data_IF_673539210269
#
_entry.id   IF_673539210269
#
_cell.length_a   1.000
_cell.length_b   1.000
_cell.length_c   1.000
_cell.angle_alpha   90.00
_cell.angle_beta   90.00
_cell.angle_gamma   90.00
#
_symmetry.space_group_name_H-M   'P 1'
#
loop_
_entity.id
_entity.type
_entity.pdbx_description
1 polymer ?
#
# COMPACT_ATOMS: atom_id res chain seq x y z
N UNK A 1 23.48 3.41 -9.20
CA UNK A 1 22.42 3.98 -9.87
C UNK A 1 21.20 3.19 -9.20
N UNK A 2 20.83 3.76 -8.01
CA UNK A 2 19.72 2.69 -7.08
C UNK A 2 18.84 3.63 -6.72
N UNK A 3 18.86 5.05 -6.32
CA UNK A 3 18.06 5.85 -5.62
C UNK A 3 16.32 6.13 -7.07
N UNK A 4 17.01 5.85 -8.24
CA UNK A 4 15.19 6.31 -9.00
C UNK A 4 13.93 5.60 -8.57
N UNK A 5 14.35 4.59 -8.08
CA UNK A 5 12.97 3.34 -7.64
C UNK A 5 11.99 4.35 -6.17
N UNK A 6 12.53 4.45 -5.15
CA UNK A 6 11.66 5.11 -4.46
C UNK A 6 11.66 6.28 -4.37
N UNK A 7 12.33 7.26 -4.92
CA UNK A 7 12.10 8.68 -5.40
C UNK A 7 11.21 8.69 -6.03
N UNK A 8 10.16 7.81 -7.27
CA UNK A 8 8.45 8.04 -7.68
C UNK A 8 7.89 7.61 -6.82
N UNK A 9 7.79 7.17 -5.58
CA UNK A 9 6.60 6.71 -4.39
C UNK A 9 6.76 8.34 -3.43
N UNK A 10 5.74 8.78 -3.26
CA UNK A 10 5.22 9.62 -2.37
C UNK A 10 3.95 9.44 -1.98
N UNK A 11 3.71 9.34 -0.14
CA UNK A 11 3.03 9.63 0.30
C UNK A 11 2.05 10.73 0.07
N UNK A 12 0.03 10.39 0.22
CA UNK A 12 -0.65 11.04 -0.36
C UNK A 12 -1.37 10.94 1.16
N UNK A 13 -1.99 11.89 1.67
CA UNK A 13 -2.78 12.43 2.49
C UNK A 13 -4.26 12.54 1.97
N UNK A 14 -5.40 12.42 2.72
CA UNK A 14 -6.78 12.57 2.19
C UNK A 14 -7.38 14.02 1.55
N UNK A 15 -6.46 15.17 2.18
CA UNK A 15 -6.62 16.40 1.70
C UNK A 15 -6.02 16.99 0.06
N UNK A 16 -4.62 16.22 -0.03
CA UNK A 16 -3.79 16.40 -1.10
C UNK A 16 -3.87 15.50 -2.14
N UNK A 17 -5.59 14.82 -2.02
CA UNK A 17 -5.94 13.35 -3.19
C UNK A 17 -6.60 14.93 -4.60
N UNK A 18 -5.94 14.72 -5.28
CA UNK A 18 -6.54 15.43 -6.83
C UNK A 18 -7.25 14.48 -7.93
N UNK A 19 -7.04 13.37 -7.98
CA UNK A 19 -7.34 12.09 -8.69
C UNK A 19 -7.72 11.02 -7.75
N UNK A 20 -8.65 10.61 -7.94
CA UNK A 20 -9.11 9.38 -7.45
C UNK A 20 -9.09 8.18 -8.78
N UNK A 21 -8.55 7.13 -8.90
CA UNK A 21 -8.16 6.22 -9.97
C UNK A 21 -9.23 5.12 -9.22
N UNK A 22 -10.26 4.69 -10.00
CA UNK A 22 -11.11 3.43 -10.00
C UNK A 22 -10.20 2.42 -10.22
N UNK A 23 -10.21 1.37 -9.36
CA UNK A 23 -8.74 0.09 -9.67
C UNK A 23 -9.48 -0.73 -10.03
N UNK A 24 -10.32 -1.57 -9.28
CA UNK A 24 -10.89 -2.55 -9.46
C UNK A 24 -12.67 -2.94 -8.69
N UNK A 25 -13.15 -3.97 -8.95
CA UNK A 25 -14.27 -4.57 -7.94
C UNK A 25 -13.58 -4.55 -6.51
N UNK A 26 -14.43 -4.57 -5.23
CA UNK A 26 -13.84 -5.27 -4.58
C UNK A 26 -13.78 -6.47 -4.24
N UNK A 27 -14.38 -7.33 -5.38
CA UNK A 27 -14.48 -8.56 -5.27
C UNK A 27 -13.28 -8.86 -5.88
N UNK A 28 -12.29 -8.25 -6.78
CA UNK A 28 -10.90 -8.34 -7.50
C UNK A 28 -9.86 -8.52 -5.87
N UNK A 29 -10.23 -8.34 -4.78
CA UNK A 29 -9.20 -8.29 -3.86
C UNK A 29 -9.70 -9.07 -2.98
N UNK A 30 -8.32 -9.93 -2.76
CA UNK A 30 -8.68 -11.13 -1.69
C UNK A 30 -9.28 -10.50 -0.20
N UNK A 31 -9.64 -11.13 0.78
CA UNK A 31 -10.37 -10.85 1.92
C UNK A 31 -9.29 -11.35 2.53
N UNK A 32 -8.77 -10.24 3.77
CA UNK A 32 -7.59 -9.92 4.19
C UNK A 32 -6.28 -10.39 3.73
N UNK A 33 -6.20 -9.84 2.47
CA UNK A 33 -4.86 -9.67 2.01
C UNK A 33 -4.62 -8.71 0.84
N UNK A 34 -3.78 -8.84 0.00
CA UNK A 34 -3.43 -8.08 -0.92
C UNK A 34 -3.27 -7.82 -2.79
N UNK A 35 -3.77 -7.05 -3.21
CA UNK A 35 -3.37 -7.25 -4.65
C UNK A 35 -2.56 -5.77 -5.15
N UNK A 36 -2.13 -6.12 -6.33
CA UNK A 36 -1.62 -5.49 -6.91
C UNK A 36 -2.22 -4.38 -8.44
N UNK A 37 -2.22 -3.22 -8.29
CA UNK A 37 -2.48 -2.76 -9.30
C UNK A 37 -1.26 -1.99 -10.14
N UNK A 38 -1.50 -1.41 -11.04
CA UNK A 38 -0.65 -0.26 -12.29
C UNK A 38 -1.45 0.83 -12.24
N UNK A 39 -0.71 1.83 -11.77
CA UNK A 39 -1.25 3.06 -12.19
C UNK A 39 0.10 4.19 -13.15
N UNK A 40 -0.58 4.12 -14.19
CA UNK A 40 0.92 4.95 -15.05
C UNK A 40 2.38 4.26 -14.72
N UNK A 41 2.96 4.72 -14.54
CA UNK A 41 4.63 3.54 -14.21
C UNK A 41 4.80 2.78 -13.24
N UNK A 42 3.76 3.34 -12.15
CA UNK A 42 3.94 3.00 -10.70
C UNK A 42 3.23 1.29 -10.21
N UNK A 43 3.57 0.86 -9.53
CA UNK A 43 2.87 -0.22 -8.63
C UNK A 43 2.42 -0.33 -7.31
N UNK A 44 0.63 -0.37 -7.24
CA UNK A 44 0.37 -0.02 -5.76
C UNK A 44 0.07 -1.13 -5.14
N UNK A 45 0.08 -1.69 -4.35
CA UNK A 45 -0.38 -2.30 -3.52
C UNK A 45 -1.14 -2.04 -2.80
N UNK A 46 -2.47 -2.47 -2.70
CA UNK A 46 -3.79 -2.56 -1.82
C UNK A 46 -4.32 -3.26 -0.80
N UNK A 47 -4.87 -3.26 -0.09
CA UNK A 47 -5.46 -4.40 1.00
C UNK A 47 -6.47 -4.37 1.70
N UNK A 48 -7.17 -5.29 1.74
CA UNK A 48 -8.68 -5.53 2.46
C UNK A 48 -8.70 -6.09 4.10
N UNK A 49 -8.22 -5.43 4.98
CA UNK A 49 -8.86 -5.89 6.00
C UNK A 49 -10.49 -5.47 6.38
N UNK A 50 -10.94 -7.24 6.18
CA UNK A 50 -12.06 -7.39 6.03
C UNK A 50 -12.80 -7.38 7.49
N UNK A 51 -11.89 -7.59 8.88
CA UNK A 51 -12.33 -7.78 9.68
C UNK A 51 -12.61 -6.29 10.56
N UNK A 52 -11.96 -5.31 10.31
CA UNK A 52 -12.48 -3.75 10.32
C UNK A 52 -12.63 -3.32 9.25
N UNK A 53 -13.44 -3.73 8.25
CA UNK A 53 -13.89 -3.17 7.08
C UNK A 53 -13.54 -2.24 6.45
N UNK A 54 -11.94 -1.71 6.89
CA UNK A 54 -10.83 -0.51 6.44
C UNK A 54 -10.08 -1.35 5.12
N UNK A 55 -9.98 -0.30 4.21
CA UNK A 55 -8.96 -0.24 2.81
C UNK A 55 -7.29 0.39 3.26
N UNK A 56 -6.02 0.00 2.69
CA UNK A 56 -5.05 0.74 2.92
C UNK A 56 -4.31 0.42 1.29
N UNK A 57 -3.35 1.51 0.95
CA UNK A 57 -2.68 1.19 -0.19
C UNK A 57 -1.70 1.69 -0.20
N UNK A 58 -0.42 1.73 -0.83
CA UNK A 58 0.63 1.29 -0.73
C UNK A 58 1.45 1.61 -1.90
N UNK A 59 3.03 1.87 -2.09
CA UNK A 59 3.59 1.34 -3.04
C UNK A 59 4.04 -0.21 -3.08
N UNK A 60 4.05 -0.69 -3.90
CA UNK A 60 4.14 -2.18 -4.00
C UNK A 60 5.51 -2.86 -4.13
N UNK A 61 6.56 -1.71 -4.33
CA UNK A 61 8.44 -1.60 -4.05
C UNK A 61 8.63 -2.09 -2.49
N UNK A 62 8.88 -2.91 -1.88
CA UNK A 62 9.94 -3.19 -1.17
C UNK A 62 11.29 -2.06 -0.72
N UNK A 63 11.52 -1.24 -0.27
CA UNK A 63 12.57 -0.65 -0.45
C UNK A 63 13.88 -1.54 0.21
N UNK A 64 13.63 -2.54 1.18
CA UNK A 64 14.90 -3.08 1.50
C UNK A 64 15.59 -4.04 0.09
N UNK A 65 15.19 -4.35 -0.88
CA UNK A 65 15.79 -5.04 -2.16
C UNK A 65 15.72 -4.53 -3.46
N UNK A 66 14.34 -3.48 -3.65
CA UNK A 66 13.95 -3.05 -4.48
C UNK A 66 13.38 -3.76 -5.26
N UNK A 67 12.54 -4.77 -4.69
CA UNK A 67 11.00 -5.44 -5.15
C UNK A 67 9.92 -5.29 -5.20
N UNK A 68 9.00 -5.14 -5.94
CA UNK A 68 7.59 -5.10 -6.34
C UNK A 68 6.99 -6.33 -5.65
N UNK A 69 7.13 -6.49 -4.33
CA UNK A 69 6.21 -7.49 -3.86
C UNK A 69 5.39 -7.50 -2.65
N UNK A 70 5.09 -6.41 -2.04
CA UNK A 70 4.83 -5.98 -0.60
C UNK A 70 2.81 -6.19 -0.60
N UNK A 71 2.39 -6.36 -2.03
CA UNK A 71 0.92 -6.52 -2.02
C UNK A 71 0.81 -8.38 -1.62
N UNK A 72 1.80 -8.59 -1.77
CA UNK A 72 1.89 -10.13 -1.83
C UNK A 72 2.69 -10.34 0.29
N UNK A 73 2.24 -9.48 1.01
CA UNK A 73 2.72 -9.53 2.07
C UNK A 73 1.46 -10.06 2.82
N UNK A 74 1.64 -10.54 4.04
CA UNK A 74 0.96 -11.07 5.13
C UNK A 74 0.36 -9.34 5.78
N UNK A 75 -0.63 -9.30 5.87
CA UNK A 75 -1.08 -7.92 6.61
C UNK A 75 -1.56 -8.68 8.64
N UNK A 76 -1.58 -6.99 8.69
CA UNK A 76 -1.87 -7.76 10.41
C UNK A 76 -2.15 -6.61 11.32
N UNK A 77 -2.12 -6.60 12.52
CA UNK A 77 -1.79 -5.56 13.09
C UNK A 77 -1.24 -5.71 14.52
N UNK A 78 -0.18 -5.12 14.88
CA UNK A 78 1.08 -4.73 15.70
C UNK A 78 0.45 -3.87 16.71
N UNK A 79 0.19 -3.35 18.39
CA UNK A 79 0.48 -2.60 18.55
C UNK A 79 -0.79 -1.58 18.27
N UNK A 80 -2.16 -2.12 17.57
CA UNK A 80 -2.85 -1.21 17.26
C UNK A 80 -2.77 -0.60 15.48
N UNK A 81 -1.12 -0.82 15.44
CA UNK A 81 -1.23 -0.23 14.27
C UNK A 81 -0.86 -1.39 12.97
N UNK A 82 -2.13 -0.78 11.75
CA UNK A 82 -1.63 -1.82 10.81
C UNK A 82 -0.84 -2.02 10.14
N UNK A 83 -0.81 -2.89 9.69
CA UNK A 83 1.05 -3.52 8.95
C UNK A 83 0.42 -4.11 7.53
N UNK A 84 1.58 -4.26 6.78
CA UNK A 84 2.25 -5.52 6.40
C UNK A 84 3.76 -5.56 6.30
N UNK A 85 3.86 -7.19 6.50
CA UNK A 85 5.09 -8.20 6.28
C UNK A 85 5.64 -8.52 4.87
N UNK A 86 6.94 -7.84 4.52
CA UNK A 86 6.74 -7.73 3.11
C UNK A 86 7.53 -9.65 2.81
N UNK A 87 6.75 -10.33 2.00
CA UNK A 87 6.53 -11.57 1.65
C UNK A 87 7.95 -12.25 1.93
N UNK A 88 9.13 -11.74 1.47
CA UNK A 88 10.59 -12.09 1.40
C UNK A 88 11.44 -12.13 2.51
N UNK A 89 11.14 -10.90 2.93
CA UNK A 89 12.18 -10.43 4.36
C UNK A 89 11.63 -10.22 5.31
N UNK A 90 10.16 -10.02 5.66
CA UNK A 90 9.42 -10.26 7.19
C UNK A 90 9.80 -8.44 7.21
N UNK A 91 10.92 -7.99 6.56
CA UNK A 91 10.48 -6.25 6.66
C UNK A 91 8.80 -6.14 7.45
N UNK A 92 8.41 -5.45 8.52
CA UNK A 92 7.09 -4.64 8.47
C UNK A 92 6.54 -3.34 8.47
N UNK A 93 6.15 -3.00 7.39
CA UNK A 93 5.48 -1.89 7.24
C UNK A 93 4.27 -0.99 7.84
N UNK A 94 4.12 -0.27 7.97
CA UNK A 94 2.99 0.27 8.51
C UNK A 94 1.85 1.02 7.81
N UNK A 95 1.08 0.37 7.46
CA UNK A 95 0.05 0.76 5.92
C UNK A 95 -0.82 2.32 6.37
N UNK A 96 -1.01 2.62 7.47
CA UNK A 96 -1.06 3.78 8.18
C UNK A 96 -0.27 4.81 7.99
N UNK A 97 1.10 4.58 8.08
CA UNK A 97 2.20 6.08 7.96
C UNK A 97 3.43 5.39 6.97
N UNK A 98 3.64 4.36 7.09
CA UNK A 98 4.48 3.79 5.89
C UNK A 98 5.91 3.72 6.71
N UNK A 99 5.72 4.13 8.19
CA UNK A 99 7.23 3.36 8.86
C UNK A 99 7.50 2.25 8.46
N UNK A 100 8.87 2.02 8.57
CA UNK A 100 9.41 0.51 8.81
C UNK A 100 9.33 -0.09 10.21
N UNK A 101 8.48 -1.08 11.13
CA UNK A 101 8.16 -1.06 12.25
C UNK A 101 9.28 -1.94 13.21
N UNK A 102 10.17 -2.85 12.74
CA UNK A 102 11.05 -3.54 13.14
C UNK A 102 12.24 -3.36 12.35
N UNK A 103 12.71 -1.46 12.54
CA UNK A 103 14.06 -1.37 11.80
C UNK A 103 13.98 0.02 11.17
N UNK A 104 15.15 0.40 10.63
CA UNK A 104 15.02 1.49 10.19
C UNK A 104 15.44 1.84 8.41
N UNK A 105 14.72 1.06 7.66
CA UNK A 105 14.69 1.11 6.69
C UNK A 105 13.84 2.52 5.62
N UNK A 106 13.85 2.98 4.85
CA UNK A 106 12.76 4.28 4.16
C UNK A 106 11.63 3.69 4.77
N UNK A 107 11.00 4.70 4.99
CA UNK A 107 9.36 4.06 5.11
C UNK A 107 8.44 4.33 3.32
N UNK A 108 7.75 3.23 3.45
CA UNK A 108 7.02 2.75 2.53
C UNK A 108 6.03 4.36 2.14
N UNK A 109 5.55 4.94 0.77
CA UNK A 109 4.28 5.60 0.68
C UNK A 109 3.15 5.08 0.48
N UNK A 110 2.49 5.74 1.23
CA UNK A 110 0.93 5.27 1.41
C UNK A 110 0.04 5.74 0.64
N UNK A 111 -1.42 5.34 0.44
CA UNK A 111 -2.12 6.05 -0.79
C UNK A 111 -3.76 5.93 0.15
N UNK A 112 -4.51 7.17 -0.17
CA UNK A 112 -5.82 7.48 0.63
C UNK A 112 -6.67 5.79 -0.68
N UNK A 113 -7.55 5.42 0.25
CA UNK A 113 -8.23 4.41 -0.23
C UNK A 113 -9.62 4.61 0.14
N UNK A 114 -11.08 4.67 -0.71
CA UNK A 114 -11.87 4.66 -0.71
C UNK A 114 -12.84 3.39 -1.41
N UNK A 115 -13.97 3.11 -1.08
CA UNK A 115 -14.78 2.34 -1.89
C UNK A 115 -16.29 2.93 -1.87
N UNK A 116 -16.82 2.86 -3.54
CA UNK A 116 -17.48 3.52 -3.83
C UNK A 116 -18.35 2.91 -5.03
N UNK A 117 -19.44 2.64 -4.79
CA UNK A 117 -21.20 1.41 -5.66
C UNK A 117 -19.77 0.14 -5.84
N UNK A 118 -18.98 -0.61 -5.39
CA UNK A 118 -18.79 -1.53 -4.92
C UNK A 118 -17.40 -1.83 -5.97
N UNK A 119 -16.57 -0.52 -6.13
CA UNK A 119 -15.24 -0.13 -6.46
C UNK A 119 -14.37 -0.07 -5.48
N UNK A 120 -13.49 -0.51 -6.05
CA UNK A 120 -12.08 0.83 -4.96
C UNK A 120 -11.71 1.91 -5.74
N UNK A 121 -11.11 2.67 -5.07
CA UNK A 121 -10.43 3.79 -5.57
C UNK A 121 -9.08 4.16 -4.57
N UNK A 122 -8.23 4.51 -5.42
CA UNK A 122 -6.83 5.11 -4.79
C UNK A 122 -6.90 6.56 -5.11
N UNK A 123 -6.35 7.56 -4.15
CA UNK A 123 -6.27 8.96 -4.03
C UNK A 123 -4.56 9.07 -4.51
N UNK A 124 -4.50 10.11 -5.33
CA UNK A 124 -3.23 10.25 -6.19
C UNK A 124 -3.25 11.96 -5.73
N UNK A 125 -2.41 12.55 -5.47
CA UNK A 125 -1.96 13.78 -5.62
C UNK A 125 -1.28 14.14 -7.20
N UNK A 126 -0.85 13.83 -7.99
CA UNK A 126 -0.69 13.61 -9.18
C UNK A 126 0.18 12.88 -10.10
#
# INVERSE_FOLDING_TARGET
MTTLGLSTYKTVTEEDVKFWFKAASVSKFPSNGGACIKYKNKQIAIFNFTREGTWYACQNLCPHKMEMVLSRGMIGEENMEAKVACPLHKNNFSLKTGKHLNGDLEAIATYPVKVKDGFVYVGFSE
#
